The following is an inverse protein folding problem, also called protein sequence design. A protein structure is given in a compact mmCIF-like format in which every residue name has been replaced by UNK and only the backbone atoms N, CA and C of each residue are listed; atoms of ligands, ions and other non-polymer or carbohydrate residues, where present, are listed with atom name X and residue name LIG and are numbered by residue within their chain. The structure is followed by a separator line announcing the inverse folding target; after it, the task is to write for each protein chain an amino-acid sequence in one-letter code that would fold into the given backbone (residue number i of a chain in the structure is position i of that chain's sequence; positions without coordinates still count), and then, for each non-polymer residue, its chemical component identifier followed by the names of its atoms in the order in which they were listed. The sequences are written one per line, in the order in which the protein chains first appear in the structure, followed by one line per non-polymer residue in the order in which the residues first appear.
data_IF_770256750553
#
_entry.id   IF_770256750553
#
_cell.length_a   1.000
_cell.length_b   1.000
_cell.length_c   1.000
_cell.angle_alpha   90.00
_cell.angle_beta   90.00
_cell.angle_gamma   90.00
#
_symmetry.space_group_name_H-M   'P 1'
#
loop_
_entity.id
_entity.type
_entity.pdbx_description
1 polymer ?
#
# COMPACT_ATOMS: atom_id res chain seq x y z
N UNK A 1 -19.75 15.15 -1.84
CA UNK A 1 -18.77 14.96 -1.55
C UNK A 1 -17.69 15.04 -0.89
N UNK A 2 -15.95 14.34 -0.97
CA UNK A 2 -14.86 15.06 -0.34
C UNK A 2 -14.43 16.40 -0.80
N UNK A 3 -13.77 17.11 0.15
CA UNK A 3 -13.26 18.23 -0.43
C UNK A 3 -11.95 17.88 -1.01
N UNK A 4 -11.79 18.90 -2.50
CA UNK A 4 -10.33 17.73 -3.27
C UNK A 4 -10.00 18.74 -3.44
N UNK A 5 -8.51 19.38 -3.78
CA UNK A 5 -7.98 21.04 -3.87
C UNK A 5 -6.73 19.51 -5.38
N UNK A 6 -6.70 20.37 -6.37
CA UNK A 6 -6.33 19.90 -7.60
C UNK A 6 -4.92 20.49 -7.51
N UNK A 7 -3.89 20.27 -8.37
CA UNK A 7 -2.29 20.41 -8.23
C UNK A 7 -2.35 21.93 -8.59
N UNK A 8 -3.20 23.15 -9.18
CA UNK A 8 -2.86 24.18 -8.88
C UNK A 8 -3.43 24.84 -8.30
N UNK A 9 -4.32 24.11 -7.28
CA UNK A 9 -5.06 24.82 -6.21
C UNK A 9 -3.97 25.09 -4.70
N UNK A 10 -2.84 24.30 -5.41
CA UNK A 10 -1.67 24.57 -4.06
C UNK A 10 -2.04 25.67 -2.84
N UNK A 11 -1.94 27.00 -3.51
CA UNK A 11 -2.72 28.42 -2.99
C UNK A 11 -3.83 28.47 -2.18
N UNK A 12 -4.67 27.59 -2.40
CA UNK A 12 -5.76 27.56 -1.76
C UNK A 12 -6.08 26.65 -0.96
N UNK A 13 -5.19 25.50 -1.22
CA UNK A 13 -5.05 24.22 -0.37
C UNK A 13 -4.14 25.07 0.72
N UNK A 14 -3.48 25.71 1.01
CA UNK A 14 -2.33 25.96 2.11
C UNK A 14 -3.39 26.93 2.83
N UNK A 15 -3.89 27.81 2.71
CA UNK A 15 -4.95 28.75 3.28
C UNK A 15 -6.22 28.23 3.70
N UNK A 16 -7.13 26.73 3.35
CA UNK A 16 -7.91 26.48 3.99
C UNK A 16 -7.62 24.99 4.93
N UNK A 17 -6.49 24.69 4.64
CA UNK A 17 -5.70 24.07 5.48
C UNK A 17 -5.89 24.10 7.22
N UNK A 18 -6.53 23.08 7.84
CA UNK A 18 -6.41 22.98 8.90
C UNK A 18 -5.43 21.92 10.06
N UNK A 19 -5.04 22.66 10.71
CA UNK A 19 -3.42 21.92 11.25
C UNK A 19 -4.19 20.85 12.48
N UNK A 20 -3.43 20.07 11.83
CA UNK A 20 -3.50 18.57 12.56
C UNK A 20 -4.52 17.56 12.17
N UNK A 21 -5.38 18.20 11.15
CA UNK A 21 -6.01 17.25 10.35
C UNK A 21 -5.46 16.34 9.27
N UNK A 22 -6.09 15.37 9.25
CA UNK A 22 -4.98 13.95 8.01
C UNK A 22 -5.54 14.31 6.63
N UNK A 23 -4.53 15.09 5.88
CA UNK A 23 -5.24 14.86 4.43
C UNK A 23 -4.57 13.52 3.42
N UNK A 24 -5.48 13.40 2.77
CA UNK A 24 -5.37 11.80 2.42
C UNK A 24 -4.87 12.88 0.15
N UNK A 25 -4.15 11.38 -0.06
CA UNK A 25 -3.56 11.63 -1.58
C UNK A 25 -3.11 10.44 -1.96
N UNK A 26 -3.91 10.61 -3.19
CA UNK A 26 -3.61 9.34 -4.19
C UNK A 26 -2.26 8.80 -4.56
N UNK A 27 -1.41 8.14 -5.05
CA UNK A 27 -0.20 7.82 -5.07
C UNK A 27 0.18 6.39 -6.34
N UNK A 28 0.13 6.25 -7.24
CA UNK A 28 0.49 5.53 -8.23
C UNK A 28 1.34 4.66 -7.83
N UNK A 29 1.52 3.28 -7.84
CA UNK A 29 2.48 2.05 -7.41
C UNK A 29 2.96 1.81 -8.61
N UNK A 30 4.12 1.33 -8.67
CA UNK A 30 4.91 0.84 -9.74
C UNK A 30 5.03 -0.49 -9.72
N UNK A 31 3.12 -1.56 -10.36
CA UNK A 31 3.78 -2.90 -9.88
C UNK A 31 4.30 -3.62 -10.73
N UNK A 32 5.26 -3.51 -11.42
CA UNK A 32 6.27 -4.17 -12.07
C UNK A 32 7.44 -4.42 -10.77
N UNK A 33 7.54 -3.29 -10.20
CA UNK A 33 8.18 -3.66 -8.90
C UNK A 33 7.47 -4.28 -7.55
N UNK A 34 6.38 -3.88 -7.36
CA UNK A 34 6.09 -4.16 -6.26
C UNK A 34 4.31 -5.30 -6.54
N UNK A 35 4.50 -6.33 -7.40
CA UNK A 35 3.73 -6.75 -7.88
C UNK A 35 2.08 -7.04 -7.26
N UNK A 36 2.41 -7.16 -5.88
CA UNK A 36 1.75 -8.08 -4.93
C UNK A 36 0.55 -6.38 -4.10
N UNK A 37 0.99 -5.08 -4.34
CA UNK A 37 0.50 -3.88 -4.16
C UNK A 37 -0.49 -4.00 -5.01
N UNK A 38 -1.05 -2.66 -4.65
CA UNK A 38 -2.73 -1.93 -5.41
C UNK A 38 -2.02 -1.12 -6.52
N UNK A 39 -2.85 -0.75 -7.44
CA UNK A 39 -1.98 -0.36 -8.58
C UNK A 39 -1.89 1.54 -7.95
N UNK A 40 -2.86 1.84 -7.40
CA UNK A 40 -3.16 2.75 -6.46
C UNK A 40 -3.34 2.51 -4.98
N UNK A 41 -2.45 3.75 -4.29
CA UNK A 41 -2.72 4.05 -2.53
C UNK A 41 -2.85 5.03 -2.19
N UNK A 42 -3.44 5.31 -0.74
CA UNK A 42 -3.49 6.52 -0.45
C UNK A 42 -2.83 6.43 0.65
N UNK A 43 -1.81 8.00 0.60
CA UNK A 43 -1.05 8.17 1.58
C UNK A 43 -1.64 9.04 2.44
N UNK A 44 -1.15 9.20 3.29
CA UNK A 44 -1.72 10.24 4.52
C UNK A 44 -1.08 11.58 5.08
N UNK A 45 -1.23 12.58 5.07
CA UNK A 45 -0.46 13.91 5.46
C UNK A 45 -1.03 14.48 6.59
N UNK A 46 0.10 14.41 7.75
CA UNK A 46 -0.70 15.66 8.75
C UNK A 46 0.32 17.33 8.77
N UNK A 47 -0.62 18.32 9.03
CA UNK A 47 0.51 19.36 9.19
C UNK A 47 0.39 19.99 10.42
N UNK A 48 1.54 20.04 10.97
CA UNK A 48 1.74 20.32 12.58
C UNK A 48 2.41 21.49 12.95
N UNK A 49 2.67 22.04 11.52
CA UNK A 49 4.30 23.04 11.97
C UNK A 49 3.99 23.96 10.60
N UNK A 50 4.98 25.25 10.99
CA UNK A 50 4.94 26.35 9.77
C UNK A 50 6.60 26.22 9.28
N UNK A 51 6.57 26.13 8.05
CA UNK A 51 8.15 26.64 7.75
C UNK A 51 8.85 27.98 8.00
N UNK A 52 9.78 27.77 8.64
CA UNK A 52 10.41 28.98 9.50
C UNK A 52 10.61 30.01 8.58
N UNK A 53 10.75 30.04 7.34
CA UNK A 53 11.05 31.48 6.31
C UNK A 53 9.66 32.01 5.34
N UNK A 54 8.80 30.86 4.82
CA UNK A 54 8.01 31.13 4.46
C UNK A 54 6.70 31.10 5.14
N UNK A 55 6.23 30.51 6.50
CA UNK A 55 5.34 30.39 6.92
C UNK A 55 4.62 29.60 6.30
N UNK A 56 4.76 28.47 5.32
CA UNK A 56 3.58 27.86 5.11
C UNK A 56 3.68 26.78 5.80
N UNK A 57 2.25 26.36 5.71
CA UNK A 57 2.01 25.37 6.50
C UNK A 57 2.73 24.07 6.07
N UNK A 58 3.42 22.51 7.07
CA UNK A 58 4.07 21.86 6.97
C UNK A 58 4.08 21.08 8.02
N UNK A 59 4.25 19.45 7.36
CA UNK A 59 4.40 18.61 7.90
C UNK A 59 5.54 18.44 8.99
N UNK A 60 5.47 17.35 10.02
CA UNK A 60 6.79 17.64 10.81
C UNK A 60 8.14 16.74 10.31
N UNK A 61 7.16 16.08 9.05
CA UNK A 61 8.58 15.69 8.46
C UNK A 61 9.39 16.88 7.44
N UNK A 62 9.04 18.13 7.25
CA UNK A 62 9.43 19.03 6.67
C UNK A 62 8.52 19.26 4.55
N UNK A 63 7.44 18.40 4.40
CA UNK A 63 6.92 18.46 3.80
C UNK A 63 5.41 20.37 3.70
N UNK A 64 5.98 21.09 2.75
CA UNK A 64 5.03 21.97 2.69
C UNK A 64 3.62 21.54 2.11
N UNK A 65 2.60 22.09 2.81
CA UNK A 65 1.33 22.14 2.36
C UNK A 65 0.91 22.26 0.73
N UNK A 66 2.43 23.20 0.24
CA UNK A 66 2.07 23.59 -1.24
C UNK A 66 2.98 22.72 -2.20
N UNK A 67 3.69 21.91 -1.56
CA UNK A 67 4.91 21.08 -2.16
C UNK A 67 3.60 19.64 -2.46
N UNK A 68 3.44 19.30 -1.12
CA UNK A 68 2.21 17.76 -1.18
C UNK A 68 1.30 18.56 -2.52
N UNK A 69 0.66 19.07 -2.49
CA UNK A 69 -0.56 19.66 -3.30
C UNK A 69 -0.07 19.90 -4.59
N UNK A 70 0.94 20.25 -4.90
CA UNK A 70 1.47 20.58 -6.66
C UNK A 70 2.18 19.58 -7.18
N UNK A 71 2.67 18.49 -5.99
CA UNK A 71 3.73 17.68 -6.44
C UNK A 71 3.09 16.29 -6.03
N UNK A 72 1.98 16.12 -5.45
CA UNK A 72 1.80 14.69 -5.15
C UNK A 72 0.41 14.73 -5.54
N UNK A 73 -0.04 16.34 -5.07
CA UNK A 73 -1.86 15.91 -5.79
C UNK A 73 -2.77 15.59 -6.62
N UNK A 74 -3.87 15.04 -6.85
CA UNK A 74 -5.15 15.98 -5.91
C UNK A 74 -5.11 15.52 -4.77
N UNK A 75 -5.25 16.50 -3.92
CA UNK A 75 -5.28 16.67 -2.22
C UNK A 75 -7.17 16.45 -1.31
N UNK A 76 -7.30 15.41 -1.01
CA UNK A 76 -8.56 14.76 -0.41
C UNK A 76 -8.43 15.25 1.22
N UNK A 77 -9.70 15.98 1.83
CA UNK A 77 -9.97 15.67 2.69
C UNK A 77 -10.37 14.97 3.74
N UNK A 78 -10.98 13.79 3.00
CA UNK A 78 -11.10 12.25 3.55
C UNK A 78 -10.60 11.40 2.92
N UNK A 79 -10.45 10.05 3.07
CA UNK A 79 -10.19 9.03 3.09
C UNK A 79 -11.09 8.52 1.07
N UNK A 80 -10.33 8.56 -0.02
CA UNK A 80 -11.20 7.98 -0.86
C UNK A 80 -11.62 6.93 -0.36
N UNK A 81 -12.71 6.38 -0.75
CA UNK A 81 -13.70 5.39 -0.14
C UNK A 81 -12.89 3.89 -1.52
N UNK A 82 -12.63 2.29 -0.76
CA UNK A 82 -12.33 1.39 -0.83
C UNK A 82 -10.93 1.16 -1.16
N UNK A 83 -9.96 2.59 -1.32
CA UNK A 83 -8.37 2.79 -1.83
C UNK A 83 -7.79 1.99 -0.28
N UNK A 84 -6.79 1.35 -0.39
CA UNK A 84 -5.79 1.19 0.44
C UNK A 84 -5.11 2.17 1.00
N UNK A 85 -4.58 2.29 2.23
CA UNK A 85 -3.63 3.22 2.67
C UNK A 85 -2.40 2.18 2.78
N UNK A 86 -1.03 3.45 3.01
CA UNK A 86 0.05 3.11 2.46
C UNK A 86 0.24 2.37 3.93
N UNK A 87 1.10 1.00 4.12
CA UNK A 87 1.51 0.07 5.08
C UNK A 87 0.37 -0.54 5.69
N UNK A 88 -1.13 -0.28 4.92
CA UNK A 88 -2.18 -0.96 5.36
C UNK A 88 -1.87 -1.93 4.72
N UNK A 89 -2.44 -3.91 5.49
CA UNK A 89 -1.58 -4.86 4.97
C UNK A 89 -2.80 -5.57 4.10
N UNK A 90 -2.63 -5.87 2.52
CA UNK A 90 -3.44 -6.65 2.06
C UNK A 90 -4.58 -7.73 2.63
N UNK A 91 -5.57 -7.65 2.16
CA UNK A 91 -6.70 -8.52 2.96
C UNK A 91 -6.72 -9.56 2.74
N UNK A 92 -5.32 -10.21 2.08
CA UNK A 92 -5.10 -11.92 1.92
C UNK A 92 -4.39 -11.98 2.28
N UNK A 93 -3.63 -11.20 3.49
CA UNK A 93 -2.33 -11.64 4.09
C UNK A 93 -2.62 -10.76 5.38
N UNK A 94 -4.08 -10.31 5.57
CA UNK A 94 -4.21 -9.49 6.92
C UNK A 94 -5.45 -10.60 7.30
N UNK A 95 -6.44 -10.78 6.31
CA UNK A 95 -7.72 -11.63 6.97
C UNK A 95 -7.15 -12.78 8.22
N UNK A 96 -8.01 -12.48 9.14
CA UNK A 96 -7.47 -13.88 9.93
C UNK A 96 -8.04 -15.50 9.23
N UNK A 97 -6.87 -16.49 9.52
CA UNK A 97 -7.19 -17.71 9.04
C UNK A 97 -8.34 -17.78 9.70
N UNK A 98 -10.01 -17.93 9.10
CA UNK A 98 -10.64 -18.30 9.67
C UNK A 98 -10.84 -19.17 11.02
N UNK A 99 -11.29 -18.99 12.70
CA UNK A 99 -11.24 -19.02 13.21
C UNK A 99 -10.36 -20.40 13.63
N UNK A 100 -8.75 -20.54 14.05
CA UNK A 100 -8.24 -20.93 14.47
C UNK A 100 -8.04 -23.23 14.24
N UNK A 101 -8.96 -23.17 13.64
CA UNK A 101 -9.71 -24.70 13.36
C UNK A 101 -9.68 -24.58 11.30
N UNK A 102 -9.27 -23.67 10.85
CA UNK A 102 -9.39 -23.61 9.63
C UNK A 102 -8.51 -24.76 9.21
N UNK A 103 -9.16 -26.03 8.99
CA UNK A 103 -8.52 -26.92 8.13
C UNK A 103 -8.76 -26.80 7.20
N UNK A 104 -8.04 -26.52 5.98
CA UNK A 104 -7.91 -26.70 4.60
C UNK A 104 -8.45 -28.12 4.36
N UNK A 105 -9.31 -28.64 4.26
CA UNK A 105 -10.14 -29.77 4.26
C UNK A 105 -9.07 -30.07 2.30
N UNK A 106 -8.31 -30.83 2.62
CA UNK A 106 -7.26 -31.14 1.23
C UNK A 106 -8.02 -32.36 0.56
N UNK A 107 -8.74 -32.81 -1.12
CA UNK A 107 -8.41 -34.00 -1.27
C UNK A 107 -7.94 -35.04 -1.27
N UNK A 108 -8.13 -36.00 -2.06
CA UNK A 108 -7.28 -37.30 -1.95
C UNK A 108 -5.79 -36.97 -2.94
N UNK A 109 -6.54 -36.06 -4.06
CA UNK A 109 -5.49 -35.70 -5.19
C UNK A 109 -4.66 -34.80 -4.66
N UNK A 110 -4.67 -34.00 -4.19
CA UNK A 110 -3.94 -32.65 -3.54
C UNK A 110 -3.01 -33.18 -2.30
N UNK A 111 -3.15 -34.31 -1.64
CA UNK A 111 -2.66 -35.26 -0.30
C UNK A 111 -2.02 -36.01 -1.16
N UNK A 112 -2.24 -36.25 -2.18
CA UNK A 112 -1.34 -37.14 -2.96
C UNK A 112 0.06 -36.72 -3.60
N UNK A 113 -0.43 -35.32 -4.26
CA UNK A 113 0.10 -34.70 -4.82
C UNK A 113 1.32 -33.80 -4.29
N UNK A 114 1.53 -33.93 -2.75
CA UNK A 114 1.49 -33.12 -1.56
C UNK A 114 2.36 -34.19 -0.90
N UNK A 115 1.91 -35.67 -0.50
CA UNK A 115 2.67 -36.52 -0.65
C UNK A 115 4.24 -37.00 -1.47
N UNK A 116 3.71 -36.66 -2.71
CA UNK A 116 4.38 -37.02 -3.94
C UNK A 116 5.70 -35.75 -4.11
N UNK A 117 5.15 -34.95 -3.88
CA UNK A 117 6.84 -33.49 -3.66
C UNK A 117 7.56 -33.79 -2.24
N UNK A 118 6.57 -33.83 -1.23
CA UNK A 118 7.49 -34.15 0.22
C UNK A 118 8.97 -35.56 -0.36
N UNK A 119 8.10 -36.61 -1.18
CA UNK A 119 9.24 -37.97 -1.44
C UNK A 119 10.59 -37.33 -2.01
N UNK A 120 9.92 -36.47 -3.70
CA UNK A 120 10.65 -36.14 -4.19
C UNK A 120 11.74 -35.00 -4.23
N UNK A 121 11.11 -34.24 -2.81
CA UNK A 121 11.76 -33.25 -2.20
C UNK A 121 13.00 -33.45 -1.29
N UNK A 122 12.79 -34.62 -0.51
CA UNK A 122 13.82 -35.10 0.99
C UNK A 122 14.92 -35.81 0.74
N UNK A 123 15.01 -36.23 -1.03
CA UNK A 123 16.82 -37.02 -0.63
C UNK A 123 17.08 -35.51 -1.98
N UNK A 124 18.12 -35.30 -1.68
CA UNK A 124 19.17 -34.28 -2.14
C UNK A 124 19.51 -34.61 -3.35
N UNK A 125 19.50 -35.69 -3.73
CA UNK A 125 19.99 -36.39 -4.86
C UNK A 125 19.24 -36.75 -6.14
N UNK A 126 17.51 -36.39 -5.89
CA UNK A 126 16.63 -36.34 -6.58
C UNK A 126 16.66 -35.41 -6.79
N UNK A 127 16.76 -34.61 -5.99
CA UNK A 127 16.15 -32.70 -6.67
C UNK A 127 16.85 -32.58 -8.09
N UNK A 128 15.88 -32.37 -8.83
CA UNK A 128 16.19 -31.35 -10.04
C UNK A 128 17.23 -30.35 -10.20
N UNK A 129 18.13 -30.36 -10.55
CA UNK A 129 18.96 -29.14 -10.58
C UNK A 129 18.50 -28.17 -10.91
N UNK A 130 18.94 -26.67 -10.41
CA UNK A 130 18.09 -25.84 -10.42
C UNK A 130 17.90 -25.16 -11.82
N UNK A 131 18.52 -25.79 -12.92
CA UNK A 131 19.12 -25.26 -13.96
C UNK A 131 18.22 -25.98 -14.66
N UNK A 132 17.26 -26.98 -15.29
CA UNK A 132 16.34 -27.73 -15.46
C UNK A 132 15.19 -27.12 -16.41
N UNK A 133 14.85 -26.20 -15.73
CA UNK A 133 13.69 -25.62 -16.08
C UNK A 133 13.72 -24.63 -17.18
N UNK A 134 13.57 -25.54 -18.45
CA UNK A 134 13.57 -25.12 -20.23
C UNK A 134 12.60 -25.72 -20.85
N UNK A 135 11.58 -25.37 -21.62
CA UNK A 135 11.52 -25.72 -23.00
C UNK A 135 12.30 -25.33 -23.80
#
# INVERSE_FOLDING_TARGET
MPKQWNCNQDKKFARELEFGKTYWVISDIATNLAPFEDAQMCRSYVFTEHAPFTGTPMTADGATARDVCRNRGPVYDTRPPGMRAFGEPLSRVAAPLGSNDYEGVLDEAELRGLEKRVRDGSHPHKRRPANSWRP
#
